data_IF_061774247027
#
_entry.id   IF_061774247027
#
_cell.length_a   1.000
_cell.length_b   1.000
_cell.length_c   1.000
_cell.angle_alpha   90.00
_cell.angle_beta   90.00
_cell.angle_gamma   90.00
#
_symmetry.space_group_name_H-M   'P 1'
#
loop_
_entity.id
_entity.type
_entity.pdbx_description
1 polymer ?
#
# COMPACT_ATOMS: atom_id res chain seq x y z
N UNK A 1 -59.26 -27.54 -26.50
CA UNK A 1 -60.50 -27.19 -25.46
C UNK A 1 -60.12 -27.30 -24.03
N UNK A 2 -60.42 -26.12 -24.01
CA UNK A 2 -60.78 -25.57 -22.30
C UNK A 2 -59.42 -25.96 -20.90
N UNK A 3 -59.08 -24.81 -20.55
CA UNK A 3 -58.89 -24.95 -19.55
C UNK A 3 -60.33 -24.55 -18.56
N UNK A 4 -60.23 -24.36 -17.16
CA UNK A 4 -59.70 -24.14 -16.35
C UNK A 4 -59.39 -24.60 -14.70
N UNK A 5 -57.86 -23.81 -13.97
CA UNK A 5 -58.66 -22.98 -12.51
C UNK A 5 -58.54 -24.46 -11.81
N UNK A 6 -57.75 -24.15 -10.33
CA UNK A 6 -57.29 -24.31 -8.72
C UNK A 6 -56.90 -24.02 -8.77
N UNK A 7 -56.54 -22.55 -7.50
CA UNK A 7 -55.93 -21.96 -7.07
C UNK A 7 -56.66 -22.30 -5.67
N UNK A 8 -55.74 -22.17 -4.80
CA UNK A 8 -56.26 -21.79 -3.31
C UNK A 8 -54.73 -21.15 -2.32
N UNK A 9 -55.47 -19.96 -2.37
CA UNK A 9 -54.50 -19.29 -1.60
C UNK A 9 -55.26 -19.28 -0.11
N UNK A 10 -54.13 -19.66 0.69
CA UNK A 10 -54.55 -18.64 2.69
C UNK A 10 -53.44 -20.17 3.28
N UNK A 11 -52.45 -19.28 4.58
CA UNK A 11 -52.48 -17.55 5.05
C UNK A 11 -51.35 -18.18 6.04
N UNK A 12 -50.51 -17.47 6.53
CA UNK A 12 -49.91 -16.55 7.24
C UNK A 12 -50.43 -17.31 8.78
N UNK A 13 -49.26 -18.20 9.44
CA UNK A 13 -49.61 -18.85 11.27
C UNK A 13 -48.04 -19.02 11.36
N UNK A 14 -47.32 -17.77 12.20
CA UNK A 14 -46.37 -18.77 13.03
C UNK A 14 -46.07 -19.65 13.73
N UNK A 15 -44.77 -20.09 14.33
CA UNK A 15 -43.86 -19.96 15.52
C UNK A 15 -44.27 -21.33 16.21
N UNK A 16 -43.23 -22.26 15.78
CA UNK A 16 -42.77 -23.67 16.92
C UNK A 16 -41.90 -23.83 17.26
N UNK A 17 -41.11 -23.80 18.15
CA UNK A 17 -39.97 -24.07 19.55
C UNK A 17 -39.19 -25.83 18.36
N UNK A 18 -38.65 -26.11 17.66
CA UNK A 18 -38.05 -27.39 17.29
C UNK A 18 -36.51 -27.06 17.51
N UNK A 19 -36.05 -27.20 19.26
CA UNK A 19 -34.57 -26.90 19.28
C UNK A 19 -33.80 -28.39 18.58
N UNK A 20 -32.94 -28.02 17.42
CA UNK A 20 -31.88 -28.51 16.94
C UNK A 20 -30.77 -28.09 18.06
N UNK A 21 -30.64 -28.86 18.96
CA UNK A 21 -28.74 -28.46 19.92
C UNK A 21 -27.82 -29.11 18.61
N UNK A 22 -27.35 -27.98 18.10
CA UNK A 22 -26.00 -28.23 17.14
C UNK A 22 -24.84 -28.46 18.11
N UNK A 23 -24.48 -29.84 18.28
CA UNK A 23 -23.72 -30.00 18.67
C UNK A 23 -22.27 -29.53 17.84
N UNK A 24 -21.73 -27.98 18.23
CA UNK A 24 -20.67 -27.43 17.84
C UNK A 24 -19.83 -28.10 19.28
N UNK A 25 -19.11 -29.31 18.63
CA UNK A 25 -18.08 -29.73 18.81
C UNK A 25 -17.05 -28.31 18.59
N UNK A 26 -16.95 -27.78 19.99
CA UNK A 26 -16.24 -26.95 20.56
C UNK A 26 -14.76 -27.72 20.62
N UNK A 27 -14.08 -27.71 19.64
CA UNK A 27 -12.62 -28.47 19.47
C UNK A 27 -11.82 -27.22 20.63
N UNK A 28 -11.39 -27.47 21.43
CA UNK A 28 -10.99 -26.68 22.44
C UNK A 28 -9.37 -27.38 21.88
N UNK A 29 -8.85 -26.58 21.05
CA UNK A 29 -7.49 -26.73 21.06
C UNK A 29 -7.13 -26.02 22.42
N UNK A 30 -6.63 -26.98 22.79
CA UNK A 30 -6.46 -26.40 24.05
C UNK A 30 -5.06 -25.43 23.82
N UNK A 31 -4.98 -24.23 24.03
CA UNK A 31 -4.34 -23.06 23.78
C UNK A 31 -3.86 -23.07 25.25
N UNK A 32 -2.06 -23.92 25.17
CA UNK A 32 -1.27 -23.69 26.18
C UNK A 32 -1.00 -22.04 26.59
N UNK A 33 -1.99 -21.49 28.00
CA UNK A 33 -1.75 -20.30 28.24
C UNK A 33 -0.51 -20.05 28.62
N UNK A 34 0.49 -19.96 27.91
CA UNK A 34 1.73 -19.60 27.94
C UNK A 34 2.11 -18.52 29.14
N UNK A 35 0.79 -17.43 29.23
CA UNK A 35 0.86 -16.27 30.17
C UNK A 35 1.43 -16.74 31.54
N UNK A 36 1.30 -17.80 32.03
CA UNK A 36 1.07 -18.34 33.40
C UNK A 36 2.51 -18.47 33.72
N UNK A 37 3.97 -18.16 33.06
CA UNK A 37 5.31 -18.19 32.57
C UNK A 37 5.87 -17.12 33.26
N UNK A 38 5.68 -15.98 32.84
CA UNK A 38 5.39 -14.90 33.15
C UNK A 38 5.43 -14.09 34.32
N UNK A 39 6.55 -13.67 34.83
CA UNK A 39 6.37 -12.98 36.25
C UNK A 39 5.45 -11.97 36.38
N UNK A 40 4.43 -11.46 37.66
CA UNK A 40 3.73 -10.77 38.15
C UNK A 40 3.54 -9.12 37.31
N UNK A 41 5.22 -8.72 37.50
CA UNK A 41 5.83 -7.79 37.15
C UNK A 41 5.97 -7.42 35.54
N UNK A 42 5.68 -5.66 35.55
CA UNK A 42 5.98 -5.47 34.08
C UNK A 42 7.22 -5.45 33.78
N UNK A 43 7.06 -6.35 32.55
CA UNK A 43 8.76 -6.81 31.47
C UNK A 43 9.08 -5.53 30.51
N UNK A 44 9.91 -5.12 30.08
CA UNK A 44 10.06 -4.36 29.30
C UNK A 44 10.85 -5.02 27.70
N UNK A 45 10.68 -4.99 26.71
CA UNK A 45 11.66 -5.68 25.41
C UNK A 45 12.48 -4.48 25.35
N UNK A 46 13.81 -5.40 25.16
CA UNK A 46 15.22 -4.46 25.09
C UNK A 46 15.02 -4.34 23.20
N UNK A 47 15.24 -5.37 23.14
CA UNK A 47 14.86 -5.52 21.37
C UNK A 47 13.99 -6.04 20.61
N UNK A 48 13.58 -5.11 19.74
CA UNK A 48 11.57 -5.15 19.61
C UNK A 48 12.00 -5.86 18.10
N UNK A 49 13.21 -5.71 17.44
CA UNK A 49 13.39 -6.78 15.84
C UNK A 49 12.63 -6.03 14.95
N UNK A 50 11.66 -4.82 15.49
CA UNK A 50 11.21 -3.88 14.17
C UNK A 50 12.21 -3.21 14.19
N UNK A 51 12.60 -2.90 12.45
CA UNK A 51 12.73 -1.45 11.49
C UNK A 51 12.76 -0.04 12.50
N UNK A 52 13.14 0.55 12.14
CA UNK A 52 12.74 1.89 12.46
C UNK A 52 12.33 2.67 11.22
N UNK A 53 10.82 3.45 11.83
CA UNK A 53 9.93 3.70 10.31
C UNK A 53 11.14 4.45 9.54
N UNK A 54 12.08 5.11 10.07
CA UNK A 54 13.22 5.92 9.41
C UNK A 54 13.57 5.95 7.52
N UNK A 55 13.62 4.77 7.29
CA UNK A 55 13.38 4.00 5.86
C UNK A 55 11.99 4.66 5.49
N UNK A 56 11.37 3.76 5.91
CA UNK A 56 9.99 4.20 5.42
C UNK A 56 9.31 6.10 4.94
N UNK A 57 9.91 6.31 5.99
CA UNK A 57 9.89 8.09 5.89
C UNK A 57 10.66 9.14 5.13
N UNK A 58 11.82 8.51 5.17
CA UNK A 58 12.58 8.41 3.77
C UNK A 58 12.11 8.67 2.41
N UNK A 59 11.65 7.12 2.54
CA UNK A 59 11.03 6.69 0.98
C UNK A 59 10.04 7.19 0.70
N UNK A 60 9.05 7.79 1.55
CA UNK A 60 7.73 8.20 1.45
C UNK A 60 7.99 9.62 1.41
N UNK A 61 8.85 10.21 1.56
CA UNK A 61 8.79 11.72 1.37
C UNK A 61 10.07 11.84 -0.05
N UNK A 62 10.93 11.00 -0.37
CA UNK A 62 11.25 10.93 -1.26
C UNK A 62 10.61 10.54 -2.56
N UNK A 63 9.52 9.87 -2.95
CA UNK A 63 8.23 9.56 -3.25
C UNK A 63 6.82 10.62 -3.53
N UNK A 64 6.90 11.45 -2.37
CA UNK A 64 6.21 12.79 -2.86
C UNK A 64 6.83 13.45 -2.88
N UNK A 65 8.19 13.92 -2.83
CA UNK A 65 9.00 14.79 -3.77
C UNK A 65 9.07 14.42 -5.47
N UNK A 66 9.20 13.12 -5.65
CA UNK A 66 8.98 13.12 -6.83
C UNK A 66 7.28 13.06 -8.08
N UNK A 67 6.34 12.99 -6.93
CA UNK A 67 5.08 13.54 -7.08
C UNK A 67 4.73 14.84 -7.56
N UNK A 68 5.71 15.41 -6.26
CA UNK A 68 5.29 17.08 -6.98
C UNK A 68 6.22 17.66 -8.01
N UNK A 69 7.23 17.49 -8.01
CA UNK A 69 8.22 17.28 -9.20
C UNK A 69 7.50 16.92 -10.68
N UNK A 70 6.93 15.66 -10.63
CA UNK A 70 6.33 15.31 -12.00
C UNK A 70 4.66 16.20 -12.28
N UNK A 71 3.93 16.68 -10.84
CA UNK A 71 3.03 17.70 -10.96
C UNK A 71 3.46 18.57 -11.29
N UNK A 72 4.73 19.69 -10.94
CA UNK A 72 5.25 21.18 -11.36
C UNK A 72 5.59 21.00 -13.13
N UNK A 73 6.38 20.13 -12.82
CA UNK A 73 6.85 19.75 -14.06
C UNK A 73 5.71 19.46 -15.76
N UNK A 74 4.26 18.87 -15.53
CA UNK A 74 3.99 18.40 -16.46
C UNK A 74 2.19 20.04 -16.52
N UNK A 75 2.12 20.24 -14.88
CA UNK A 75 1.02 21.26 -14.55
C UNK A 75 1.15 22.54 -15.84
N UNK A 76 2.15 23.08 -16.20
CA UNK A 76 2.01 24.33 -17.03
C UNK A 76 1.73 23.89 -18.67
N UNK A 77 1.68 22.66 -19.05
CA UNK A 77 1.31 22.33 -20.24
C UNK A 77 -0.37 22.06 -20.28
N UNK A 78 -0.86 21.01 -19.42
CA UNK A 78 -2.29 21.47 -19.12
C UNK A 78 -2.54 22.42 -18.76
N UNK A 79 -2.24 23.07 -18.11
CA UNK A 79 -2.73 24.34 -17.94
C UNK A 79 -2.80 25.32 -19.06
N UNK A 80 -1.90 25.18 -19.94
CA UNK A 80 -1.96 26.18 -21.59
C UNK A 80 -3.16 25.38 -22.64
N UNK A 81 -3.23 24.14 -22.24
CA UNK A 81 -4.38 23.67 -23.23
C UNK A 81 -5.67 23.71 -22.73
N UNK A 82 -6.12 23.78 -21.36
CA UNK A 82 -6.97 24.20 -20.63
C UNK A 82 -7.74 25.71 -20.93
N UNK A 83 -6.71 26.70 -21.22
CA UNK A 83 -6.92 28.26 -21.28
C UNK A 83 -7.00 27.89 -22.39
N UNK A 84 -6.47 27.30 -23.78
CA UNK A 84 -7.02 27.76 -25.58
C UNK A 84 -8.32 26.85 -25.85
N UNK A 85 -8.55 25.98 -25.01
CA UNK A 85 -10.06 25.05 -24.81
C UNK A 85 -11.20 26.18 -24.32
N UNK A 86 -10.62 27.37 -23.79
CA UNK A 86 -12.10 28.16 -22.67
C UNK A 86 -12.59 29.19 -24.44
N UNK A 87 -11.57 29.29 -24.92
CA UNK A 87 -12.23 30.21 -26.40
C UNK A 87 -11.13 30.17 -27.67
N UNK A 88 -12.06 28.57 -28.34
CA UNK A 88 -10.94 28.05 -29.22
C UNK A 88 -10.99 29.02 -30.46
N UNK A 89 -10.09 29.49 -31.08
CA UNK A 89 -10.15 30.29 -32.80
C UNK A 89 -9.09 29.51 -33.39
N UNK A 90 -9.93 28.67 -34.58
CA UNK A 90 -8.95 28.37 -35.96
C UNK A 90 -8.34 29.61 -36.64
N UNK A 91 -6.74 28.75 -37.13
CA UNK A 91 -6.22 29.41 -37.64
C UNK A 91 -6.20 29.20 -39.31
N UNK A 92 -7.16 29.06 -39.81
CA UNK A 92 -7.28 28.64 -41.21
C UNK A 92 -5.48 28.73 -41.86
N UNK A 93 -4.74 30.00 -41.49
CA UNK A 93 -3.49 30.26 -42.07
C UNK A 93 -2.65 30.35 -41.60
N UNK A 94 -2.66 28.90 -40.73
CA UNK A 94 -1.46 28.59 -39.71
C UNK A 94 -0.14 27.46 -41.01
N UNK A 95 1.23 27.66 -40.68
CA UNK A 95 1.96 26.82 -41.56
C UNK A 95 2.46 25.81 -40.67
N UNK A 96 2.13 24.91 -40.76
CA UNK A 96 2.85 23.75 -39.68
C UNK A 96 4.42 23.71 -40.77
N UNK A 97 5.61 23.45 -39.71
CA UNK A 97 6.63 22.87 -40.66
C UNK A 97 7.24 22.03 -39.39
N UNK A 98 7.93 20.82 -39.54
CA UNK A 98 8.08 20.40 -38.63
C UNK A 98 7.84 19.50 -37.62
N UNK A 99 6.44 18.83 -38.21
CA UNK A 99 5.47 18.19 -37.43
C UNK A 99 6.36 16.53 -37.77
N UNK A 100 6.67 16.53 -35.62
CA UNK A 100 7.05 14.67 -36.12
C UNK A 100 6.22 14.31 -34.60
N UNK A 101 5.55 12.99 -34.92
CA UNK A 101 4.68 12.27 -34.06
C UNK A 101 5.46 10.99 -33.74
N UNK A 102 5.88 11.02 -32.97
CA UNK A 102 6.91 9.49 -31.95
C UNK A 102 5.96 8.86 -31.62
N UNK A 103 5.49 8.08 -31.54
CA UNK A 103 4.85 6.77 -30.46
C UNK A 103 6.23 5.97 -29.98
N UNK A 104 6.26 5.48 -28.86
CA UNK A 104 6.59 5.33 -27.75
C UNK A 104 6.35 4.28 -27.23
N UNK A 105 6.38 3.10 -26.97
CA UNK A 105 5.86 1.66 -26.69
C UNK A 105 4.34 1.63 -26.39
N UNK A 106 3.77 1.84 -28.19
CA UNK A 106 2.45 1.85 -28.31
C UNK A 106 1.47 2.73 -27.29
N UNK A 107 1.82 3.26 -26.20
CA UNK A 107 1.03 3.85 -25.53
C UNK A 107 1.70 5.18 -25.01
N UNK A 108 2.53 5.71 -25.27
CA UNK A 108 3.05 7.32 -25.53
C UNK A 108 2.94 7.59 -26.44
N UNK A 109 2.44 8.91 -27.49
CA UNK A 109 3.12 9.35 -28.26
C UNK A 109 3.46 11.12 -28.27
N UNK A 110 4.89 10.90 -28.21
CA UNK A 110 5.51 12.44 -28.07
C UNK A 110 5.22 12.89 -29.66
N UNK A 111 4.75 14.56 -29.93
CA UNK A 111 4.47 15.09 -30.76
C UNK A 111 5.06 16.49 -30.94
N UNK A 112 6.02 16.72 -31.79
CA UNK A 112 6.67 18.45 -31.67
C UNK A 112 6.10 18.81 -33.32
N UNK A 113 5.61 19.94 -33.06
CA UNK A 113 5.39 20.63 -34.27
C UNK A 113 5.93 22.31 -34.06
N UNK A 114 6.60 22.82 -35.08
CA UNK A 114 7.11 23.96 -35.16
C UNK A 114 6.15 25.12 -35.74
N UNK A 115 5.34 25.72 -35.39
CA UNK A 115 4.26 26.70 -35.67
C UNK A 115 4.64 28.17 -35.94
N UNK A 116 4.15 28.64 -37.08
CA UNK A 116 4.21 29.72 -37.85
C UNK A 116 3.18 30.65 -38.07
N UNK A 117 2.73 31.51 -37.49
CA UNK A 117 1.03 32.26 -37.72
C UNK A 117 1.23 33.98 -37.52
N UNK A 118 0.96 34.59 -38.28
CA UNK A 118 0.72 36.02 -38.61
C UNK A 118 -0.18 36.83 -37.99
N UNK A 119 -0.10 37.62 -37.23
CA UNK A 119 -1.09 38.70 -36.41
C UNK A 119 -0.87 40.24 -36.77
N UNK A 120 -1.89 40.81 -37.43
CA UNK A 120 -1.81 42.00 -37.71
C UNK A 120 0.11 42.74 -37.90
N UNK A 121 0.46 41.56 -38.90
CA UNK A 121 1.61 41.83 -39.78
C UNK A 121 2.93 41.49 -39.33
N UNK A 122 2.91 40.84 -37.19
CA UNK A 122 3.86 40.09 -37.02
C UNK A 122 3.79 38.73 -36.89
N UNK A 123 4.84 38.27 -37.32
CA UNK A 123 5.10 37.04 -37.86
C UNK A 123 5.75 36.60 -35.87
N UNK A 124 4.64 35.39 -35.36
CA UNK A 124 4.98 34.55 -34.53
C UNK A 124 5.15 33.63 -34.73
N UNK A 125 6.55 32.98 -34.07
CA UNK A 125 7.02 31.83 -34.15
C UNK A 125 6.65 30.69 -32.37
N UNK A 126 5.99 29.64 -32.47
CA UNK A 126 5.97 28.85 -31.66
C UNK A 126 6.12 27.41 -31.86
N UNK A 127 7.34 26.86 -31.00
CA UNK A 127 7.30 25.45 -30.65
C UNK A 127 6.30 24.56 -29.65
N UNK A 128 5.32 23.83 -29.95
CA UNK A 128 4.43 22.80 -29.17
C UNK A 128 4.76 21.49 -29.29
N UNK A 129 5.13 21.15 -28.47
CA UNK A 129 5.34 20.13 -27.54
C UNK A 129 4.04 19.23 -26.91
N UNK A 130 3.83 18.27 -27.45
CA UNK A 130 2.46 17.41 -26.83
C UNK A 130 3.05 16.01 -26.49
N UNK A 131 2.45 15.80 -25.20
CA UNK A 131 2.40 14.37 -24.86
C UNK A 131 0.98 13.47 -24.64
N UNK A 132 0.88 12.54 -25.13
CA UNK A 132 -0.57 12.35 -24.86
C UNK A 132 -0.46 10.57 -24.92
N UNK A 133 -1.18 9.78 -24.15
CA UNK A 133 -1.51 8.38 -24.11
C UNK A 133 -2.63 8.00 -25.27
N UNK A 134 -2.09 7.64 -26.41
CA UNK A 134 -3.20 7.43 -27.19
C UNK A 134 -3.00 5.71 -27.59
N UNK A 135 -3.92 4.47 -28.16
CA UNK A 135 -3.60 3.48 -28.20
C UNK A 135 -3.92 3.29 -29.38
N UNK A 136 -4.15 4.19 -30.56
CA UNK A 136 -4.18 4.21 -32.02
C UNK A 136 -2.78 4.76 -32.13
N UNK A 137 -2.65 4.00 -33.59
CA UNK A 137 -1.22 3.68 -34.45
C UNK A 137 -2.03 4.10 -35.66
N UNK A 138 -2.00 5.83 -36.33
CA UNK A 138 -2.37 5.91 -37.27
C UNK A 138 -1.75 7.29 -36.96
N UNK A 139 -1.76 8.35 -38.80
CA UNK A 139 -1.43 9.60 -38.83
C UNK A 139 -2.85 10.61 -38.32
N UNK A 140 -2.50 11.19 -37.54
CA UNK A 140 -3.17 12.57 -36.73
C UNK A 140 -3.47 14.00 -37.34
N UNK A 141 -4.78 14.29 -38.18
CA UNK A 141 -4.96 15.49 -38.65
C UNK A 141 -5.02 15.96 -37.85
N UNK A 142 -4.07 17.44 -37.81
CA UNK A 142 -4.23 18.43 -36.72
C UNK A 142 -4.77 19.74 -36.86
N UNK A 143 -5.45 20.66 -36.68
CA UNK A 143 -5.79 21.95 -37.06
C UNK A 143 -4.99 22.68 -35.67
N UNK A 144 -4.29 23.98 -36.08
CA UNK A 144 -3.92 24.56 -35.12
C UNK A 144 -5.40 25.60 -34.58
N UNK A 145 -5.14 25.60 -33.26
CA UNK A 145 -6.29 26.16 -32.62
C UNK A 145 -5.85 27.39 -31.84
N UNK A 146 -5.64 28.85 -31.71
CA UNK A 146 -5.68 29.75 -30.55
C UNK A 146 -6.45 30.25 -30.04
N UNK A 147 -6.15 30.77 -28.54
CA UNK A 147 -7.12 31.29 -27.87
C UNK A 147 -7.23 32.62 -28.18
N UNK A 148 -8.99 33.37 -28.35
CA UNK A 148 -9.21 34.21 -28.88
C UNK A 148 -9.04 35.83 -28.36
N UNK A 149 -9.35 35.38 -26.58
CA UNK A 149 -8.74 35.80 -25.74
C UNK A 149 -7.40 36.22 -25.51
N UNK A 150 -6.18 35.50 -25.84
CA UNK A 150 -5.27 35.30 -25.65
C UNK A 150 -3.99 35.10 -26.80
N UNK A 151 -3.90 35.96 -27.64
CA UNK A 151 -3.19 35.33 -29.26
C UNK A 151 -2.26 34.99 -28.85
N UNK A 152 -1.29 34.83 -28.37
CA UNK A 152 0.20 34.55 -27.83
C UNK A 152 0.00 33.49 -27.41
N UNK A 153 -1.12 32.45 -27.15
CA UNK A 153 -1.17 30.91 -26.68
C UNK A 153 -1.77 30.51 -27.77
N UNK A 154 -0.70 28.90 -28.67
CA UNK A 154 -1.28 28.02 -29.76
C UNK A 154 -1.75 26.62 -29.02
N UNK A 155 -2.91 25.85 -29.38
CA UNK A 155 -2.81 24.61 -28.84
C UNK A 155 -3.05 23.88 -30.13
N UNK A 156 -3.20 22.79 -30.28
CA UNK A 156 -3.00 21.95 -31.99
C UNK A 156 -4.66 21.15 -31.50
N UNK A 157 -5.70 21.18 -32.32
CA UNK A 157 -6.64 20.43 -31.97
C UNK A 157 -6.57 18.97 -31.32
N UNK A 158 -5.63 18.15 -31.84
CA UNK A 158 -5.61 17.08 -31.06
C UNK A 158 -5.15 17.34 -29.63
N UNK A 159 -4.76 18.53 -28.81
CA UNK A 159 -4.50 18.35 -27.93
C UNK A 159 -5.60 19.06 -26.85
N UNK A 160 -6.74 19.48 -27.30
CA UNK A 160 -8.07 19.75 -27.23
C UNK A 160 -8.98 18.57 -26.85
N UNK A 161 -8.96 18.18 -27.70
CA UNK A 161 -9.64 16.52 -28.27
C UNK A 161 -9.05 15.40 -27.06
N UNK A 162 -7.59 14.98 -27.09
CA UNK A 162 -7.38 14.73 -25.84
C UNK A 162 -6.45 15.17 -24.22
N UNK A 163 -6.82 16.88 -24.46
CA UNK A 163 -7.06 16.92 -22.81
C UNK A 163 -7.77 16.21 -21.70
N UNK A 164 -8.82 15.43 -21.75
CA UNK A 164 -9.47 15.03 -20.70
C UNK A 164 -8.90 13.78 -20.48
N UNK A 165 -7.88 13.31 -21.33
CA UNK A 165 -7.62 11.85 -21.23
C UNK A 165 -6.35 12.44 -20.49
N UNK A 166 -5.48 13.32 -21.44
CA UNK A 166 -4.20 13.65 -20.67
C UNK A 166 -4.34 14.14 -19.10
N UNK A 167 -5.35 14.78 -18.26
CA UNK A 167 -5.66 15.39 -17.58
C UNK A 167 -5.96 13.95 -16.47
N UNK A 168 -6.78 13.17 -16.86
CA UNK A 168 -6.91 12.00 -16.46
C UNK A 168 -5.78 10.90 -15.68
N UNK A 169 -5.24 10.50 -16.92
CA UNK A 169 -3.50 9.73 -16.71
C UNK A 169 -2.95 10.45 -16.23
N UNK A 170 -2.50 12.00 -16.24
CA UNK A 170 -1.59 12.40 -15.33
C UNK A 170 -1.92 12.64 -13.79
N UNK A 171 -3.06 12.68 -13.74
CA UNK A 171 -3.59 13.32 -12.45
C UNK A 171 -3.43 11.52 -11.55
N UNK A 172 -4.20 10.77 -12.32
CA UNK A 172 -3.93 9.72 -11.77
C UNK A 172 -2.57 8.90 -11.36
N UNK A 173 -1.76 9.02 -11.97
CA UNK A 173 -0.51 9.14 -12.01
C UNK A 173 0.18 9.29 -10.74
N UNK A 174 -0.01 10.89 -10.88
CA UNK A 174 0.58 11.60 -9.64
C UNK A 174 -0.25 11.55 -8.34
N UNK A 175 -1.39 11.45 -8.39
CA UNK A 175 -2.27 10.73 -7.73
C UNK A 175 -2.03 9.73 -6.69
N UNK A 176 -1.56 8.22 -7.60
CA UNK A 176 -1.41 7.31 -7.05
C UNK A 176 0.00 7.19 -6.61
N UNK A 177 1.01 7.76 -7.19
CA UNK A 177 2.46 8.02 -6.76
C UNK A 177 2.28 8.46 -4.97
N UNK A 178 1.39 9.69 -4.86
CA UNK A 178 1.45 10.64 -3.84
C UNK A 178 1.02 9.43 -2.62
N UNK A 179 -0.12 8.78 -3.08
CA UNK A 179 -1.03 7.67 -2.37
C UNK A 179 0.36 7.15 -1.59
N UNK A 180 1.23 6.45 -2.77
CA UNK A 180 1.61 5.21 -2.25
C UNK A 180 2.77 5.95 -0.88
N UNK A 181 3.42 7.08 -1.44
CA UNK A 181 4.18 7.99 -0.68
C UNK A 181 3.72 8.29 0.75
N UNK A 182 2.47 8.58 0.96
CA UNK A 182 1.56 8.68 2.33
C UNK A 182 1.74 7.31 2.93
N UNK A 183 1.18 5.97 1.82
CA UNK A 183 1.31 5.10 2.82
C UNK A 183 2.51 4.48 3.51
N UNK A 184 3.07 4.94 3.07
CA UNK A 184 4.54 4.61 3.49
C UNK A 184 5.01 5.09 4.24
N UNK A 185 4.94 6.47 4.50
CA UNK A 185 5.51 7.37 5.80
C UNK A 185 4.02 6.79 6.67
N UNK A 186 3.30 6.83 6.82
CA UNK A 186 2.06 6.17 7.63
C UNK A 186 2.32 4.81 8.28
N UNK A 187 2.77 3.89 7.73
CA UNK A 187 3.45 2.70 7.90
C UNK A 187 5.00 2.86 8.84
N UNK A 188 5.95 3.82 8.53
CA UNK A 188 6.73 4.35 9.10
C UNK A 188 6.34 4.55 10.48
N UNK A 189 4.93 5.51 10.63
CA UNK A 189 4.58 5.98 11.92
C UNK A 189 3.74 5.14 12.75
N UNK A 190 3.60 3.80 11.76
CA UNK A 190 2.71 2.52 13.08
C UNK A 190 4.09 1.78 13.30
N UNK A 191 4.63 1.56 12.70
CA UNK A 191 6.14 1.00 13.17
C UNK A 191 7.10 1.33 14.31
N UNK A 192 6.95 2.85 14.57
CA UNK A 192 7.59 3.36 15.14
C UNK A 192 6.77 3.20 16.80
N UNK A 193 5.50 3.89 16.00
CA UNK A 193 4.71 3.70 17.50
C UNK A 193 4.33 2.36 18.00
N UNK A 194 4.64 1.18 17.12
CA UNK A 194 4.60 -0.41 17.45
C UNK A 194 5.84 -0.18 18.29
N UNK A 195 6.84 0.13 17.91
CA UNK A 195 8.17 0.08 18.84
C UNK A 195 8.56 0.47 20.08
N UNK A 196 7.51 1.83 20.01
CA UNK A 196 7.89 2.70 21.22
C UNK A 196 6.60 1.80 22.24
N UNK A 197 5.71 1.71 22.18
CA UNK A 197 4.63 0.93 22.67
C UNK A 197 5.64 -1.00 23.73
N UNK A 198 6.13 -1.56 22.31
CA UNK A 198 7.17 -2.56 22.71
C UNK A 198 8.12 -2.27 23.45
N UNK A 199 9.14 -0.90 23.57
CA UNK A 199 9.92 -0.77 24.63
C UNK A 199 9.31 0.20 25.91
N UNK A 200 8.07 -0.26 25.91
CA UNK A 200 7.52 0.67 27.29
C UNK A 200 7.68 -0.81 28.40
N UNK A 201 7.82 -0.58 29.75
CA UNK A 201 7.50 -1.49 30.38
C UNK A 201 5.93 -1.91 30.81
N UNK A 202 5.52 -3.54 30.27
CA UNK A 202 3.99 -3.88 30.37
C UNK A 202 3.87 -4.90 30.64
N UNK A 203 2.63 -5.74 31.04
CA UNK A 203 2.28 -7.02 30.63
C UNK A 203 2.58 -7.31 29.44
N UNK A 204 3.03 -8.46 29.51
CA UNK A 204 3.34 -9.42 28.12
C UNK A 204 2.55 -10.78 27.88
N UNK A 205 1.68 -10.48 26.80
CA UNK A 205 0.79 -11.81 26.35
C UNK A 205 1.55 -12.44 25.58
N UNK A 206 1.90 -13.63 25.86
CA UNK A 206 2.62 -14.80 24.92
C UNK A 206 1.93 -15.38 24.31
N UNK A 207 2.14 -15.43 22.58
CA UNK A 207 1.60 -15.73 21.54
C UNK A 207 2.00 -17.09 21.05
N UNK A 208 1.70 -18.06 20.22
CA UNK A 208 2.12 -18.76 19.57
C UNK A 208 2.18 -18.05 18.09
N UNK A 209 3.16 -18.29 17.38
CA UNK A 209 3.38 -17.59 15.94
C UNK A 209 3.43 -18.33 15.05
N UNK A 210 2.41 -18.68 13.74
CA UNK A 210 3.16 -19.39 12.43
C UNK A 210 4.46 -18.71 12.02
N UNK A 211 5.62 -19.48 11.85
CA UNK A 211 6.96 -18.58 10.97
C UNK A 211 6.74 -19.05 9.56
N UNK A 212 6.45 -17.65 8.42
CA UNK A 212 5.92 -18.14 7.08
C UNK A 212 7.14 -17.91 6.58
N UNK A 213 8.53 -17.68 6.26
CA UNK A 213 9.75 -17.42 5.87
C UNK A 213 10.87 -16.69 6.77
N UNK A 214 11.73 -17.38 6.30
CA UNK A 214 13.08 -17.15 7.22
C UNK A 214 14.29 -16.76 5.80
N UNK A 215 14.42 -15.00 5.78
CA UNK A 215 15.22 -14.34 4.64
C UNK A 215 16.60 -14.23 5.23
N UNK A 216 17.81 -14.77 5.10
CA UNK A 216 19.14 -14.29 5.31
C UNK A 216 19.50 -12.90 4.97
N UNK A 217 19.99 -12.15 5.65
CA UNK A 217 20.46 -10.87 5.23
C UNK A 217 21.93 -10.49 5.66
N UNK A 218 22.54 -9.72 5.52
CA UNK A 218 23.80 -9.37 5.55
C UNK A 218 23.74 -8.98 7.09
N UNK A 219 24.65 -9.64 7.84
CA UNK A 219 24.36 -9.86 9.30
C UNK A 219 23.52 -9.88 10.02
N UNK A 220 22.87 -10.58 9.55
CA UNK A 220 21.53 -11.48 10.36
C UNK A 220 20.65 -11.83 9.64
N UNK A 221 19.26 -12.47 9.86
CA UNK A 221 18.09 -13.07 9.47
C UNK A 221 16.59 -12.11 9.56
N UNK A 222 16.04 -12.27 9.02
CA UNK A 222 14.68 -11.77 8.81
C UNK A 222 13.49 -12.87 9.14
N UNK A 223 13.06 -12.94 10.05
CA UNK A 223 12.09 -13.92 10.02
C UNK A 223 10.43 -13.17 9.92
N UNK A 224 10.01 -13.59 9.56
CA UNK A 224 8.35 -13.17 9.12
C UNK A 224 7.58 -14.70 9.89
N UNK A 225 6.42 -14.06 10.51
CA UNK A 225 5.40 -14.80 11.14
C UNK A 225 4.10 -13.88 10.62
N UNK A 226 2.99 -14.94 11.12
CA UNK A 226 1.72 -14.63 11.10
C UNK A 226 1.25 -14.17 12.87
N UNK A 227 0.30 -13.91 13.21
CA UNK A 227 0.18 -13.59 14.78
C UNK A 227 -1.05 -13.45 14.76
N UNK A 228 -2.06 -13.21 13.51
CA UNK A 228 -3.69 -13.31 13.71
C UNK A 228 -3.90 -13.35 11.93
N UNK A 229 -5.52 -12.68 11.95
CA UNK A 229 -6.08 -12.43 10.49
C UNK A 229 -6.70 -11.26 10.51
N UNK A 230 -6.97 -10.60 9.93
CA UNK A 230 -7.84 -9.09 10.23
C UNK A 230 -9.10 -9.61 9.29
N UNK A 231 -9.92 -8.63 10.26
CA UNK A 231 -11.58 -8.71 9.63
C UNK A 231 -11.62 -9.16 8.48
N UNK A 232 -11.15 -9.41 7.23
CA UNK A 232 -11.42 -9.55 6.23
C UNK A 232 -10.63 -11.11 5.62
N UNK A 233 -10.40 -11.90 6.95
CA UNK A 233 -10.06 -13.25 6.74
C UNK A 233 -8.87 -12.97 6.68
N UNK A 234 -7.88 -11.92 5.94
CA UNK A 234 -6.28 -12.04 5.17
C UNK A 234 -5.27 -12.03 6.48
N UNK A 235 -4.03 -12.99 6.14
CA UNK A 235 -2.93 -13.22 7.60
C UNK A 235 -2.65 -11.83 7.93
N UNK A 236 -2.63 -11.65 9.05
CA UNK A 236 -1.42 -10.53 9.97
C UNK A 236 -0.22 -10.77 9.62
N UNK A 237 0.72 -10.21 8.97
CA UNK A 237 1.93 -10.87 8.82
C UNK A 237 3.33 -9.30 9.94
N UNK A 238 4.26 -9.82 10.09
CA UNK A 238 5.07 -8.81 11.07
C UNK A 238 6.64 -9.50 10.61
N UNK A 239 7.28 -8.88 10.95
CA UNK A 239 8.57 -9.07 10.35
C UNK A 239 9.67 -8.93 11.55
N UNK A 240 10.45 -9.53 12.09
CA UNK A 240 11.67 -9.50 12.87
C UNK A 240 12.82 -9.76 12.76
N UNK A 241 14.05 -8.74 12.91
CA UNK A 241 15.23 -9.28 12.66
C UNK A 241 16.12 -9.60 13.66
N UNK A 242 16.71 -11.08 13.22
CA UNK A 242 17.62 -11.28 14.35
C UNK A 242 18.80 -11.50 13.92
N UNK A 243 20.22 -11.47 14.86
CA UNK A 243 21.40 -11.34 14.53
C UNK A 243 22.20 -12.86 14.02
N UNK A 244 23.32 -13.05 13.61
CA UNK A 244 23.57 -14.24 12.72
C UNK A 244 23.66 -15.30 13.90
N UNK A 245 23.68 -15.38 15.06
CA UNK A 245 23.85 -16.24 16.22
C UNK A 245 22.44 -15.96 16.85
N UNK A 246 21.78 -15.01 16.40
CA UNK A 246 20.47 -15.40 17.64
C UNK A 246 18.84 -16.20 16.79
N UNK A 247 18.67 -16.77 17.30
CA UNK A 247 17.66 -17.92 16.75
C UNK A 247 15.93 -17.54 17.38
N UNK A 248 15.81 -18.15 16.64
CA UNK A 248 14.10 -17.69 17.42
C UNK A 248 13.14 -18.83 18.29
N UNK A 249 13.20 -18.36 19.37
CA UNK A 249 12.02 -19.76 19.88
C UNK A 249 11.08 -20.23 19.46
N UNK A 250 11.55 -21.60 19.47
CA UNK A 250 10.44 -22.75 18.74
C UNK A 250 9.77 -23.73 19.37
N UNK A 251 8.44 -23.70 19.32
CA UNK A 251 7.80 -24.47 20.00
C UNK A 251 7.78 -25.53 19.62
N UNK A 252 7.54 -25.96 18.65
CA UNK A 252 7.68 -27.61 17.80
C UNK A 252 8.90 -28.27 17.30
N UNK A 253 10.12 -27.59 17.55
CA UNK A 253 11.34 -28.04 17.29
C UNK A 253 11.34 -28.29 15.94
N UNK A 254 11.18 -27.80 15.22
CA UNK A 254 10.39 -28.14 13.55
C UNK A 254 10.25 -26.77 13.03
N UNK A 255 10.92 -25.52 13.64
CA UNK A 255 10.74 -24.67 12.76
C UNK A 255 9.54 -23.88 12.26
N UNK A 256 8.91 -24.08 12.57
CA UNK A 256 7.47 -23.73 11.34
C UNK A 256 6.91 -22.97 12.62
N UNK A 257 6.48 -23.27 14.25
CA UNK A 257 6.04 -22.38 15.25
C UNK A 257 7.14 -22.13 16.43
N UNK A 258 7.04 -20.60 16.72
CA UNK A 258 7.34 -19.84 17.34
C UNK A 258 7.13 -19.24 18.27
N UNK A 259 7.26 -18.66 19.31
CA UNK A 259 6.90 -17.79 20.72
C UNK A 259 7.10 -16.27 20.52
N UNK A 260 6.44 -15.97 20.04
CA UNK A 260 6.14 -14.26 20.49
C UNK A 260 5.42 -13.59 22.05
N UNK A 261 5.72 -12.37 22.03
CA UNK A 261 5.51 -11.74 23.43
C UNK A 261 4.60 -10.44 22.74
N UNK A 262 3.62 -9.73 22.92
CA UNK A 262 2.94 -9.25 22.86
C UNK A 262 2.66 -7.92 23.80
N UNK A 263 3.57 -6.82 23.95
CA UNK A 263 3.22 -5.88 24.85
C UNK A 263 2.02 -5.24 24.57
N UNK A 264 1.31 -5.03 26.22
CA UNK A 264 -0.15 -4.27 26.55
C UNK A 264 -0.37 -3.16 25.55
N UNK A 265 -1.41 -2.89 24.64
CA UNK A 265 -1.49 -1.71 23.87
C UNK A 265 -0.42 -1.91 22.20
N UNK A 266 0.24 -2.88 22.42
CA UNK A 266 1.09 -2.70 20.99
C UNK A 266 0.06 -3.80 19.76
N UNK A 267 0.66 -3.23 18.75
CA UNK A 267 -0.34 -4.04 17.63
C UNK A 267 0.26 -5.36 16.65
N UNK A 268 1.40 -5.51 17.13
CA UNK A 268 2.65 -5.78 16.66
C UNK A 268 3.39 -6.61 17.76
N UNK A 269 3.15 -7.99 18.05
CA UNK A 269 4.03 -9.00 18.52
C UNK A 269 5.59 -8.91 18.17
N UNK A 270 6.40 -8.99 19.06
CA UNK A 270 7.83 -9.12 19.08
C UNK A 270 7.96 -10.38 19.62
N UNK A 271 9.30 -11.55 18.54
CA UNK A 271 9.10 -12.57 17.94
C UNK A 271 10.35 -12.45 19.60
N UNK A 272 10.60 -13.98 20.37
CA UNK A 272 11.24 -13.96 21.07
C UNK A 272 12.75 -14.83 20.98
N UNK A 273 13.88 -14.50 21.32
CA UNK A 273 14.85 -15.09 21.01
C UNK A 273 15.16 -16.81 22.00
N UNK A 274 15.55 -17.85 21.47
CA UNK A 274 15.65 -18.81 22.02
C UNK A 274 16.85 -18.79 23.58
N UNK A 275 17.39 -17.99 23.68
CA UNK A 275 17.97 -17.53 24.65
C UNK A 275 16.96 -16.06 25.99
N UNK A 276 16.06 -15.93 25.55
CA UNK A 276 14.88 -14.94 26.14
C UNK A 276 15.72 -13.32 26.42
N UNK A 277 16.70 -12.74 25.12
CA UNK A 277 17.85 -12.26 25.72
C UNK A 277 17.09 -10.50 25.73
N UNK A 278 15.82 -10.87 24.24
CA UNK A 278 14.95 -9.36 24.30
C UNK A 278 14.21 -9.01 25.24
N UNK A 279 14.12 -10.24 26.34
CA UNK A 279 13.29 -9.70 27.44
C UNK A 279 13.94 -8.69 28.78
N UNK A 280 13.73 -7.34 29.36
CA UNK A 280 14.09 -7.08 30.19
C UNK A 280 14.53 -7.92 31.38
N UNK A 281 14.53 -9.27 31.50
CA UNK A 281 14.24 -9.52 32.89
C UNK A 281 15.86 -9.98 33.43
N UNK A 282 15.85 -10.39 34.26
CA UNK A 282 17.18 -10.67 35.49
C UNK A 282 17.49 -12.19 35.00
N UNK A 283 18.73 -12.81 34.79
CA UNK A 283 19.38 -13.82 34.58
C UNK A 283 18.43 -15.04 35.16
N UNK A 284 18.64 -14.92 36.93
CA UNK A 284 17.70 -15.80 37.50
C UNK A 284 16.11 -16.06 36.79
N UNK A 285 15.62 -14.84 36.43
CA UNK A 285 14.05 -14.72 35.94
C UNK A 285 13.87 -15.53 34.89
N UNK A 286 15.10 -15.10 33.95
CA UNK A 286 15.37 -15.78 33.04
C UNK A 286 15.23 -17.51 32.62
N UNK A 287 16.20 -17.65 33.38
CA UNK A 287 16.47 -19.24 33.92
C UNK A 287 14.63 -20.04 34.16
N UNK A 288 13.86 -19.45 34.92
CA UNK A 288 13.06 -19.76 35.89
C UNK A 288 11.90 -19.67 34.58
N UNK A 289 12.26 -18.85 33.93
CA UNK A 289 10.98 -18.95 32.58
C UNK A 289 11.47 -19.64 31.20
N UNK A 290 12.61 -20.00 31.14
CA UNK A 290 13.00 -20.88 30.40
C UNK A 290 12.84 -22.27 30.90
N UNK A 291 12.93 -22.51 32.15
CA UNK A 291 12.62 -24.38 32.89
C UNK A 291 10.97 -24.17 32.12
N UNK A 292 10.24 -23.34 33.03
CA UNK A 292 8.40 -23.32 32.98
C UNK A 292 8.35 -23.72 31.28
N UNK A 293 8.70 -22.24 30.49
CA UNK A 293 8.58 -23.11 29.09
C UNK A 293 8.73 -24.18 28.60
N UNK A 294 10.24 -25.00 28.64
CA UNK A 294 10.22 -26.43 28.78
C UNK A 294 9.78 -27.38 28.65
N UNK A 295 8.88 -27.35 30.14
CA UNK A 295 7.75 -27.78 30.96
C UNK A 295 6.53 -28.12 29.84
N UNK A 296 6.13 -26.85 29.74
CA UNK A 296 5.16 -26.67 28.80
C UNK A 296 5.23 -27.12 27.54
N UNK A 297 6.43 -26.67 26.71
CA UNK A 297 6.36 -27.34 25.62
C UNK A 297 6.84 -28.91 25.65
N UNK A 298 7.34 -29.84 26.28
CA UNK A 298 7.86 -30.99 26.45
C UNK A 298 6.14 -31.72 27.15
N UNK A 299 5.77 -31.28 27.86
CA UNK A 299 4.34 -31.62 27.79
C UNK A 299 3.20 -31.45 27.30
N UNK A 300 3.22 -30.81 25.73
CA UNK A 300 2.31 -30.53 24.79
C UNK A 300 2.33 -31.42 23.83
#
# INVERSE_FOLDING_TARGET
>A
MRSPAGLCIDRVGKLGYGGRRSLVSREKKTVTDFNQVLPDRKIRIRKTGVWPGVFSYLGGLMILAVAGFIGVWQAPGVINDWLVASDPLAVPDATITDGECRARRVVFVECSAHITYEIKGETLEHDIDLMFVDFHAGDYEVEVVRSASQPNRAALSLGLDMLWNRTLVDSALVLGIAAGGIALFAGGVRSDRSRRLARRESKLDLREVKVVQISPVLGGKYVQFQYGVDRKGKPLLALSRFGGKEEPYWIDGQRGMALAALPAGAIVPVLLDAELKRLDASPPEIATIAARLKQMVAGA
#
